data_IF_674794915953
#
_entry.id   IF_674794915953
#
_cell.length_a   1.000
_cell.length_b   1.000
_cell.length_c   1.000
_cell.angle_alpha   90.00
_cell.angle_beta   90.00
_cell.angle_gamma   90.00
#
_symmetry.space_group_name_H-M   'P 1'
#
loop_
_entity.id
_entity.type
_entity.pdbx_description
1 polymer ?
#
# COMPACT_ATOMS: atom_id res chain seq x y z
N UNK A 1 8.38 4.73 -0.91
CA UNK A 1 7.39 3.74 -1.43
C UNK A 1 8.54 2.20 -1.30
N UNK A 2 7.86 1.66 -0.65
CA UNK A 2 8.16 0.31 -0.76
C UNK A 2 7.83 -0.74 -2.00
N UNK A 3 8.64 -0.96 -2.52
CA UNK A 3 8.23 -1.61 -3.88
C UNK A 3 7.99 -3.32 -3.65
N UNK A 4 7.87 -3.79 -2.24
CA UNK A 4 7.34 -5.08 -2.70
C UNK A 4 5.82 -4.89 -2.28
N UNK A 5 5.74 -4.28 -1.46
CA UNK A 5 4.45 -3.56 -0.67
C UNK A 5 3.27 -3.11 -1.74
N UNK A 6 3.97 -2.54 -3.04
CA UNK A 6 3.33 -1.97 -3.87
C UNK A 6 2.87 -3.05 -5.14
N UNK A 7 3.96 -4.02 -5.07
CA UNK A 7 3.69 -5.38 -5.97
C UNK A 7 2.72 -5.99 -5.16
N UNK A 8 2.79 -6.41 -4.60
CA UNK A 8 1.47 -7.40 -3.47
C UNK A 8 0.21 -6.76 -3.43
N UNK A 9 -0.20 -5.38 -3.69
CA UNK A 9 -1.28 -4.80 -2.94
C UNK A 9 -1.85 -5.19 -5.02
N UNK A 10 -1.04 -4.90 -5.59
CA UNK A 10 -1.36 -4.56 -6.94
C UNK A 10 -1.77 -6.12 -8.01
N UNK A 11 -0.47 -7.01 -7.10
CA UNK A 11 -1.18 -8.60 -7.06
C UNK A 11 -2.34 -9.25 -6.38
N UNK A 12 -3.17 -7.91 -5.97
CA UNK A 12 -4.19 -7.95 -5.40
C UNK A 12 -4.01 -8.94 -3.73
N UNK A 13 -2.80 -9.38 -3.05
CA UNK A 13 -2.37 -9.87 -2.22
C UNK A 13 -2.54 -8.90 -0.67
N UNK A 14 -3.55 -8.79 0.25
CA UNK A 14 -3.70 -7.86 1.36
C UNK A 14 -2.20 -7.79 2.16
N UNK A 15 -1.98 -6.88 2.60
CA UNK A 15 -0.41 -6.75 3.05
C UNK A 15 -0.52 -6.21 4.77
N UNK A 16 0.02 -6.82 5.15
CA UNK A 16 0.01 -6.84 7.30
C UNK A 16 1.79 -6.00 7.18
N UNK A 17 1.75 -4.85 7.80
CA UNK A 17 3.25 -4.54 8.03
C UNK A 17 2.79 -3.66 9.52
N UNK A 18 4.28 -2.49 9.73
CA UNK A 18 4.41 -1.73 10.32
C UNK A 18 3.99 -0.38 10.02
N UNK A 19 3.42 0.34 11.25
CA UNK A 19 3.76 2.04 11.21
C UNK A 19 5.07 2.55 11.46
N UNK A 20 5.70 2.16 10.04
CA UNK A 20 7.05 2.58 9.89
C UNK A 20 7.13 3.68 8.65
N UNK A 21 8.05 4.55 8.89
CA UNK A 21 8.30 5.80 7.53
C UNK A 21 6.58 5.62 7.19
N UNK A 22 7.06 5.50 5.30
CA UNK A 22 5.84 5.81 4.53
C UNK A 22 4.97 4.73 4.20
N UNK A 23 5.22 3.54 4.73
CA UNK A 23 4.29 2.82 4.91
C UNK A 23 2.81 2.35 5.14
N UNK A 24 2.52 3.40 6.08
CA UNK A 24 1.16 3.57 6.05
C UNK A 24 0.50 4.55 4.90
N UNK A 25 0.93 4.94 4.22
CA UNK A 25 0.80 6.21 3.18
C UNK A 25 0.27 4.38 1.90
N UNK A 26 0.98 3.40 2.13
CA UNK A 26 0.98 2.30 0.93
C UNK A 26 -0.43 1.64 1.57
N UNK A 27 -0.02 1.03 2.97
CA UNK A 27 -1.06 0.06 3.63
C UNK A 27 -2.25 1.06 4.26
N UNK A 28 -3.38 1.10 4.17
CA UNK A 28 -4.31 1.67 4.98
C UNK A 28 -5.28 1.02 5.90
N UNK A 29 -4.87 1.09 6.99
CA UNK A 29 -5.68 0.25 8.14
C UNK A 29 -7.26 0.04 7.60
N UNK A 30 -7.47 -1.13 7.66
CA UNK A 30 -8.92 -1.68 7.23
C UNK A 30 -9.62 -1.34 5.86
N UNK A 31 -8.86 -0.76 4.96
CA UNK A 31 -9.31 -0.79 3.87
C UNK A 31 -8.76 -1.60 2.75
N UNK A 32 -6.94 -1.79 2.76
CA UNK A 32 -6.14 -2.57 2.00
C UNK A 32 -5.22 -3.26 2.50
N UNK A 33 -5.07 -3.39 4.17
CA UNK A 33 -4.36 -3.92 4.68
C UNK A 33 -4.66 -3.97 6.07
N UNK A 34 -3.50 -4.16 7.04
CA UNK A 34 -3.38 -3.89 8.13
C UNK A 34 -1.69 -2.97 8.69
N UNK A 35 -1.70 -2.91 10.03
CA UNK A 35 -0.99 -1.88 10.40
C UNK A 35 -0.77 -2.25 12.02
N UNK A 36 0.52 -2.45 12.27
CA UNK A 36 1.22 -2.69 14.03
C UNK A 36 2.29 -1.71 14.01
N UNK A 37 1.47 -1.43 15.53
CA UNK A 37 3.20 -0.67 15.94
C UNK A 37 4.42 -1.33 15.79
N UNK A 38 5.72 -0.43 15.70
CA UNK A 38 6.76 -0.88 15.37
C UNK A 38 7.21 -1.88 16.90
N UNK A 39 7.66 -2.79 16.95
CA UNK A 39 8.60 -3.64 18.10
C UNK A 39 7.33 -3.96 18.96
N UNK A 40 6.21 -4.35 18.58
CA UNK A 40 4.84 -4.98 19.09
C UNK A 40 4.24 -6.11 18.54
N UNK A 41 5.33 -7.25 19.16
CA UNK A 41 4.63 -8.83 17.84
C UNK A 41 3.04 -8.73 18.74
N UNK A 42 3.02 -8.35 19.80
CA UNK A 42 1.11 -8.79 20.05
C UNK A 42 0.68 -8.38 19.39
N UNK A 43 0.61 -7.37 18.91
CA UNK A 43 -0.14 -6.36 17.67
C UNK A 43 -0.13 -7.23 16.82
N UNK A 44 1.55 -7.54 16.34
CA UNK A 44 1.51 -7.85 15.03
C UNK A 44 0.49 -9.62 14.58
N UNK A 45 0.56 -10.39 16.12
CA UNK A 45 -0.12 -11.60 15.99
C UNK A 45 -1.57 -11.35 16.25
N UNK A 46 -2.08 -10.32 16.38
CA UNK A 46 -3.50 -9.84 16.76
C UNK A 46 -4.07 -9.84 15.65
N UNK A 47 -3.28 -9.00 14.63
CA UNK A 47 -3.34 -8.84 13.01
C UNK A 47 -3.38 -9.54 12.58
N UNK A 48 -2.17 -10.63 12.15
CA UNK A 48 -2.58 -11.95 11.34
C UNK A 48 -3.40 -13.13 11.82
N UNK A 49 -3.86 -13.01 13.20
CA UNK A 49 -4.75 -14.17 13.58
C UNK A 49 -6.48 -12.97 12.68
N UNK A 50 -6.71 -12.19 13.04
CA UNK A 50 -7.70 -11.44 12.45
C UNK A 50 -7.57 -11.27 10.91
N UNK A 51 -6.62 -11.16 10.32
CA UNK A 51 -6.46 -11.43 8.80
C UNK A 51 -7.00 -13.26 8.40
N UNK A 52 -6.65 -14.62 9.04
CA UNK A 52 -7.01 -15.28 9.15
C UNK A 52 -8.55 -15.36 9.23
N UNK A 53 -8.58 -15.38 10.03
CA UNK A 53 -10.07 -15.45 11.13
C UNK A 53 -11.15 -14.76 9.83
N UNK A 54 -10.65 -13.28 9.39
CA UNK A 54 -11.56 -12.99 8.73
C UNK A 54 -11.40 -12.83 6.98
N UNK A 55 -11.28 -14.12 6.36
CA UNK A 55 -10.73 -14.06 4.96
C UNK A 55 -12.33 -13.83 4.28
N UNK A 56 -13.29 -13.32 4.68
CA UNK A 56 -14.63 -12.74 3.77
C UNK A 56 -14.13 -11.67 3.25
N UNK A 57 -12.67 -10.24 3.94
CA UNK A 57 -12.56 -9.12 3.95
C UNK A 57 -11.74 -9.31 3.14
N UNK A 58 -10.91 -10.27 2.59
CA UNK A 58 -9.43 -10.61 1.57
C UNK A 58 -10.13 -10.04 0.20
N UNK A 59 -11.45 -10.73 -0.18
CA UNK A 59 -11.74 -10.06 -1.47
C UNK A 59 -11.65 -8.20 -1.78
N UNK A 60 -12.30 -7.70 -0.92
CA UNK A 60 -11.87 -6.47 -1.18
C UNK A 60 -11.01 -5.91 -0.68
N UNK A 61 -9.92 -6.13 0.20
CA UNK A 61 -8.77 -5.89 0.54
C UNK A 61 -8.01 -5.64 -0.99
N UNK A 62 -7.93 -7.00 -2.01
CA UNK A 62 -7.33 -7.10 -2.64
C UNK A 62 -8.00 -6.36 -4.00
N UNK A 63 -9.20 -6.04 -4.11
CA UNK A 63 -9.53 -4.96 -4.91
C UNK A 63 -8.94 -3.60 -4.59
N UNK A 64 -9.18 -2.83 -3.72
CA UNK A 64 -8.96 -2.08 -2.73
C UNK A 64 -7.25 -1.70 -2.89
N UNK A 65 -6.67 -2.91 -2.50
CA UNK A 65 -5.02 -2.42 -2.87
C UNK A 65 -4.79 -1.96 -3.97
N UNK A 66 -5.23 -3.00 -5.21
CA UNK A 66 -4.83 -2.78 -6.50
C UNK A 66 -5.02 -1.66 -6.98
N UNK A 67 -6.32 -0.88 -6.53
CA UNK A 67 -7.33 0.45 -6.77
C UNK A 67 -6.48 1.47 -6.58
N UNK A 68 -5.58 1.21 -5.18
CA UNK A 68 -5.39 2.05 -4.54
C UNK A 68 -3.55 2.60 -5.16
N UNK A 69 -3.24 1.59 -5.68
CA UNK A 69 -1.69 1.14 -6.56
C UNK A 69 -1.97 1.79 -7.90
N UNK A 70 -3.08 1.41 -8.64
CA UNK A 70 -2.78 1.93 -9.99
C UNK A 70 -3.41 3.98 -9.76
N UNK A 71 -4.28 3.83 -8.82
CA UNK A 71 -4.14 5.87 -8.56
C UNK A 71 -3.08 6.20 -7.90
N UNK A 72 -2.22 5.47 -7.30
CA UNK A 72 -1.10 6.62 -6.07
C UNK A 72 0.01 6.14 -6.91
N UNK A 73 0.68 4.79 -7.59
CA UNK A 73 2.27 4.76 -8.21
C UNK A 73 2.32 4.07 -9.12
N UNK A 74 0.86 4.11 -10.22
CA UNK A 74 1.57 3.84 -11.62
C UNK A 74 2.36 4.74 -11.84
N UNK A 75 3.69 3.43 -12.72
CA UNK A 75 4.64 4.58 -13.02
C UNK A 75 4.57 4.89 -14.36
N UNK A 76 3.67 5.03 -15.26
CA UNK A 76 3.83 5.61 -16.28
C UNK A 76 3.20 7.35 -15.73
N UNK A 77 2.04 7.15 -15.37
CA UNK A 77 1.42 8.13 -14.70
C UNK A 77 2.34 9.41 -13.88
N UNK A 78 3.41 8.63 -13.26
CA UNK A 78 4.09 9.12 -12.14
C UNK A 78 5.26 9.93 -13.39
N UNK A 79 5.61 8.96 -13.94
CA UNK A 79 7.11 9.01 -15.49
C UNK A 79 6.24 10.53 -15.79
N UNK A 80 5.08 10.42 -16.40
CA UNK A 80 4.34 11.58 -17.68
C UNK A 80 4.57 13.07 -16.51
N UNK A 81 4.21 12.95 -15.12
CA UNK A 81 4.14 14.03 -13.96
C UNK A 81 5.63 14.37 -13.73
N UNK A 82 6.87 13.77 -13.72
CA UNK A 82 8.09 13.85 -13.81
C UNK A 82 8.44 14.73 -14.96
N UNK A 83 8.18 14.06 -16.41
CA UNK A 83 8.63 15.03 -17.50
C UNK A 83 8.13 16.10 -17.49
N UNK A 84 6.46 16.26 -17.46
CA UNK A 84 6.13 17.96 -17.19
C UNK A 84 6.65 18.85 -16.46
N UNK A 85 6.74 18.24 -15.21
CA UNK A 85 8.27 19.19 -13.95
C UNK A 85 9.36 19.30 -14.69
N UNK A 86 10.08 18.64 -15.57
CA UNK A 86 11.14 19.07 -16.06
C UNK A 86 11.05 19.59 -17.40
N UNK A 87 10.07 19.84 -18.11
CA UNK A 87 9.58 21.39 -19.37
C UNK A 87 9.22 22.35 -18.84
N UNK A 88 8.78 22.22 -17.63
CA UNK A 88 8.33 23.81 -16.80
C UNK A 88 9.47 24.28 -16.13
N UNK A 89 10.47 23.51 -16.11
CA UNK A 89 11.89 24.18 -15.40
C UNK A 89 12.92 24.73 -16.97
N UNK A 90 12.69 24.15 -17.80
CA UNK A 90 13.07 24.07 -18.93
C UNK A 90 12.59 25.27 -19.82
N UNK A 91 11.60 25.52 -19.94
CA UNK A 91 10.82 26.73 -20.24
C UNK A 91 10.52 27.36 -19.47
N UNK A 92 11.42 28.02 -18.46
CA UNK A 92 11.49 29.23 -17.76
C UNK A 92 12.72 29.76 -17.49
#
# INVERSE_FOLDING_TARGET
MNLIISQSLASGVPVITTKHSGLPEQVIEGYNGWLAPENDYNVLAEKILLAIKNRKQWKEFSINGRQHVLANYNSKILIEKQINYYRELINN
#
